data_IF_232029063558
#
_entry.id   IF_232029063558
#
_cell.length_a   1.000
_cell.length_b   1.000
_cell.length_c   1.000
_cell.angle_alpha   90.00
_cell.angle_beta   90.00
_cell.angle_gamma   90.00
#
_symmetry.space_group_name_H-M   'P 1'
#
loop_
_entity.id
_entity.type
_entity.pdbx_description
1 polymer ?
#
# COMPACT_ATOMS: atom_id res chain seq x y z
N UNK A 1 24.29 -21.64 9.84
CA UNK A 1 25.58 -20.33 9.13
C UNK A 1 25.11 -19.66 7.54
N UNK A 2 25.35 -20.58 6.44
CA UNK A 2 24.86 -20.58 5.66
C UNK A 2 23.54 -20.01 5.67
N UNK A 3 22.47 -20.30 6.15
CA UNK A 3 21.17 -19.96 5.88
C UNK A 3 20.95 -18.48 6.02
N UNK A 4 21.59 -18.21 7.28
CA UNK A 4 21.52 -17.15 7.88
C UNK A 4 22.11 -15.47 6.81
N UNK A 5 22.99 -16.18 5.78
CA UNK A 5 24.19 -15.40 5.50
C UNK A 5 23.11 -15.42 4.13
N UNK A 6 22.18 -15.87 3.34
CA UNK A 6 21.52 -16.05 2.18
C UNK A 6 19.87 -15.28 2.50
N UNK A 7 19.76 -15.48 3.98
CA UNK A 7 18.61 -14.75 4.37
C UNK A 7 19.34 -13.03 4.37
N UNK A 8 20.03 -12.73 5.03
CA UNK A 8 21.05 -11.36 5.16
C UNK A 8 20.57 -10.51 3.67
N UNK A 9 21.32 -11.90 3.07
CA UNK A 9 21.53 -11.27 1.44
C UNK A 9 20.66 -11.21 0.94
N UNK A 10 19.42 -11.44 0.55
CA UNK A 10 18.35 -11.30 0.47
C UNK A 10 17.47 -10.33 0.85
N UNK A 11 17.27 -9.90 2.18
CA UNK A 11 17.36 -8.83 2.70
C UNK A 11 18.20 -7.26 2.61
N UNK A 12 19.43 -7.90 1.73
CA UNK A 12 20.27 -6.27 1.51
C UNK A 12 19.43 -6.60 0.04
N UNK A 13 19.16 -7.81 -0.69
CA UNK A 13 19.04 -7.44 -1.89
C UNK A 13 17.76 -6.46 -2.06
N UNK A 14 16.99 -6.86 -1.39
CA UNK A 14 15.35 -6.00 -1.41
C UNK A 14 15.68 -4.85 -1.04
N UNK A 15 16.02 -4.47 0.30
CA UNK A 15 16.34 -3.40 0.30
C UNK A 15 16.85 -2.23 -0.54
N UNK A 16 18.27 -2.72 -1.60
CA UNK A 16 18.61 -2.32 -2.29
C UNK A 16 17.56 -2.40 -3.49
N UNK A 17 16.73 -3.07 -3.94
CA UNK A 17 15.87 -2.80 -4.76
C UNK A 17 14.74 -1.81 -4.42
N UNK A 18 14.25 -1.85 -3.07
CA UNK A 18 13.40 -0.96 -2.76
C UNK A 18 13.91 0.64 -3.36
N UNK A 19 15.22 0.81 -2.61
CA UNK A 19 15.58 2.29 -2.70
C UNK A 19 16.38 2.54 -4.36
N UNK A 20 16.23 1.54 -4.99
CA UNK A 20 16.51 1.92 -6.35
C UNK A 20 15.36 2.30 -7.05
N UNK A 21 14.28 2.03 -6.74
CA UNK A 21 13.06 1.99 -7.07
C UNK A 21 12.75 3.60 -7.10
N UNK A 22 12.65 3.82 -5.46
CA UNK A 22 12.52 4.71 -5.03
C UNK A 22 13.29 5.92 -5.59
N UNK A 23 14.12 5.88 -5.96
CA UNK A 23 15.70 7.03 -6.71
C UNK A 23 15.54 6.91 -8.08
N UNK A 24 15.30 6.05 -8.63
CA UNK A 24 14.30 6.17 -10.26
C UNK A 24 13.35 6.54 -9.99
N UNK A 25 12.32 6.31 -9.18
CA UNK A 25 11.35 7.44 -9.50
C UNK A 25 11.50 8.91 -9.28
N UNK A 26 12.16 9.48 -8.05
CA UNK A 26 12.47 11.08 -8.00
C UNK A 26 13.56 11.62 -9.03
N UNK A 27 14.21 10.40 -9.48
CA UNK A 27 15.50 11.19 -10.83
C UNK A 27 14.38 11.11 -12.42
N UNK A 28 13.87 10.26 -12.52
CA UNK A 28 13.15 10.45 -13.67
C UNK A 28 11.82 11.16 -13.44
N UNK A 29 10.82 11.10 -12.47
CA UNK A 29 9.82 11.86 -11.95
C UNK A 29 10.04 13.41 -12.04
N UNK A 30 11.28 14.10 -11.74
CA UNK A 30 11.83 15.10 -12.39
C UNK A 30 11.58 15.61 -13.60
N UNK A 31 12.52 14.65 -14.41
CA UNK A 31 13.14 14.92 -15.73
C UNK A 31 11.74 14.17 -17.08
N UNK A 32 10.69 13.80 -16.34
CA UNK A 32 9.56 13.48 -17.26
C UNK A 32 8.75 14.56 -16.98
N UNK A 33 8.47 15.16 -18.11
CA UNK A 33 7.76 16.18 -17.84
C UNK A 33 6.34 15.52 -18.15
N UNK A 34 5.78 14.88 -17.44
CA UNK A 34 4.48 13.96 -17.79
C UNK A 34 3.06 15.27 -18.02
N UNK A 35 2.45 15.42 -19.26
CA UNK A 35 1.47 16.67 -19.82
C UNK A 35 0.27 15.85 -18.21
N UNK A 36 -0.35 17.15 -17.83
CA UNK A 36 -1.32 17.13 -16.96
C UNK A 36 -2.30 15.92 -17.47
N UNK A 37 -2.81 14.96 -18.24
CA UNK A 37 -3.15 14.17 -18.81
C UNK A 37 -2.76 12.82 -17.79
N UNK A 38 -1.52 12.67 -18.21
CA UNK A 38 -1.16 11.07 -17.75
C UNK A 38 -1.26 11.53 -16.49
N UNK A 39 -0.71 12.67 -15.53
CA UNK A 39 -0.12 13.28 -14.02
C UNK A 39 -2.09 12.36 -13.45
N UNK A 40 -2.85 12.85 -14.12
CA UNK A 40 -4.14 12.66 -13.57
C UNK A 40 -4.74 11.22 -14.12
N UNK A 41 -4.73 10.56 -14.89
CA UNK A 41 -4.26 9.30 -15.32
C UNK A 41 -3.48 8.40 -14.22
N UNK A 42 -2.56 8.54 -14.31
CA UNK A 42 -1.63 7.99 -12.74
C UNK A 42 -2.09 7.97 -11.41
N UNK A 43 -2.77 8.87 -11.19
CA UNK A 43 -3.01 9.47 -9.70
C UNK A 43 -4.20 8.57 -10.07
N UNK A 44 -5.17 8.54 -10.71
CA UNK A 44 -6.32 7.24 -10.84
C UNK A 44 -6.11 5.96 -10.71
N UNK A 45 -5.27 5.87 -11.07
CA UNK A 45 -4.52 4.52 -11.42
C UNK A 45 -3.94 4.19 -10.13
N UNK A 46 -3.42 5.11 -9.11
CA UNK A 46 -2.60 4.63 -7.99
C UNK A 46 -4.33 4.56 -7.09
N UNK A 47 -5.07 5.73 -7.05
CA UNK A 47 -6.48 6.02 -6.00
C UNK A 47 -7.01 3.99 -6.33
N UNK A 48 -7.48 3.70 -7.50
CA UNK A 48 -7.84 2.06 -7.89
C UNK A 48 -7.01 1.13 -7.11
N UNK A 49 -6.03 1.27 -7.49
CA UNK A 49 -4.72 0.31 -7.35
C UNK A 49 -4.87 0.26 -5.28
N UNK A 50 -4.68 1.28 -4.36
CA UNK A 50 -4.96 1.50 -3.29
C UNK A 50 -6.17 1.12 -3.03
N UNK A 51 -7.24 1.07 -3.44
CA UNK A 51 -8.32 0.95 -3.52
C UNK A 51 -8.97 -0.61 -3.70
N UNK A 52 -8.38 -1.04 -4.61
CA UNK A 52 -8.16 -2.57 -4.93
C UNK A 52 -7.43 -3.20 -3.77
N UNK A 53 -6.34 -3.38 -3.69
CA UNK A 53 -5.44 -3.95 -2.29
C UNK A 53 -6.73 -3.33 -1.14
N UNK A 54 -7.20 -2.21 -0.32
CA UNK A 54 -7.81 -2.29 0.55
C UNK A 54 -8.99 -3.26 0.71
N UNK A 55 -9.81 -3.08 -0.50
CA UNK A 55 -10.41 -4.75 -0.72
C UNK A 55 -9.89 -6.01 -0.47
N UNK A 56 -8.69 -6.64 -0.93
CA UNK A 56 -8.32 -7.50 -1.18
C UNK A 56 -7.66 -7.88 0.47
N UNK A 57 -7.17 -7.14 0.79
CA UNK A 57 -6.67 -7.43 2.52
C UNK A 57 -8.14 -7.03 3.43
N UNK A 58 -8.80 -6.45 3.48
CA UNK A 58 -10.31 -7.00 4.16
C UNK A 58 -10.90 -8.28 3.66
N UNK A 59 -11.04 -8.66 2.87
CA UNK A 59 -11.24 -10.16 2.30
C UNK A 59 -10.35 -11.32 2.56
N UNK A 60 -9.23 -11.24 2.35
CA UNK A 60 -8.26 -11.97 2.04
C UNK A 60 -7.36 -11.81 3.14
N UNK A 61 -6.73 -12.70 4.14
CA UNK A 61 -5.51 -12.82 5.18
C UNK A 61 -4.60 -13.70 4.98
N UNK A 62 -3.75 -14.23 3.78
CA UNK A 62 -2.14 -14.92 3.47
C UNK A 62 -3.33 -15.96 2.36
N UNK A 63 -3.90 -17.06 2.87
CA UNK A 63 -4.52 -18.10 2.36
C UNK A 63 -5.89 -18.29 2.99
N UNK A 64 -6.41 -17.39 4.08
CA UNK A 64 -7.87 -18.21 4.34
C UNK A 64 -8.95 -16.36 4.73
N UNK A 65 -9.89 -16.85 4.71
CA UNK A 65 -11.21 -15.48 5.12
C UNK A 65 -10.77 -15.01 6.34
N UNK A 66 -10.18 -13.63 6.06
CA UNK A 66 -10.05 -12.91 7.34
C UNK A 66 -10.92 -12.90 8.08
N UNK A 67 -12.08 -13.59 8.36
CA UNK A 67 -13.27 -13.69 8.84
C UNK A 67 -14.16 -12.68 9.45
N UNK A 68 -15.22 -12.47 9.49
CA UNK A 68 -16.32 -11.11 9.51
C UNK A 68 -15.87 -10.38 10.46
N UNK A 69 -15.06 -10.51 11.27
CA UNK A 69 -14.76 -9.49 12.51
C UNK A 69 -13.96 -8.27 11.79
N UNK A 70 -12.80 -8.66 10.81
CA UNK A 70 -12.01 -8.00 10.12
C UNK A 70 -13.32 -7.08 9.29
N UNK A 71 -14.10 -7.25 8.38
CA UNK A 71 -14.88 -6.93 7.85
C UNK A 71 -15.60 -5.88 8.36
N UNK A 72 -16.35 -6.68 9.24
CA UNK A 72 -17.04 -5.49 10.46
C UNK A 72 -16.12 -4.42 10.95
N UNK A 73 -14.27 -4.72 10.96
CA UNK A 73 -14.00 -3.65 11.81
C UNK A 73 -13.75 -2.18 10.53
N UNK A 74 -13.32 -2.85 9.52
CA UNK A 74 -13.46 -2.01 8.23
C UNK A 74 -14.67 -1.41 7.89
N UNK A 75 -15.77 -1.98 7.97
CA UNK A 75 -16.88 -1.45 7.91
C UNK A 75 -17.36 -0.04 8.91
N UNK A 76 -17.43 -0.68 10.14
CA UNK A 76 -17.35 0.65 11.20
C UNK A 76 -16.09 2.00 10.99
N UNK A 77 -14.84 1.48 10.55
CA UNK A 77 -13.82 2.36 10.13
C UNK A 77 -14.63 3.38 8.85
N UNK A 78 -14.74 2.63 7.81
CA UNK A 78 -15.46 3.54 6.89
C UNK A 78 -16.19 4.45 7.37
N UNK A 79 -17.48 3.78 8.19
CA UNK A 79 -18.29 4.64 8.40
C UNK A 79 -18.16 5.60 9.78
N UNK A 80 -16.97 5.76 10.07
CA UNK A 80 -16.54 6.32 11.16
C UNK A 80 -15.54 7.58 10.30
N UNK A 81 -14.96 7.18 9.66
CA UNK A 81 -14.45 8.15 8.22
C UNK A 81 -15.12 8.95 7.37
N UNK A 82 -16.20 8.40 7.19
CA UNK A 82 -17.22 9.01 6.90
C UNK A 82 -18.35 10.17 7.58
N UNK A 83 -18.10 10.58 9.12
CA UNK A 83 -18.59 11.01 10.07
C UNK A 83 -17.71 12.10 10.60
N UNK A 84 -16.16 12.12 9.32
CA UNK A 84 -15.40 12.77 9.83
C UNK A 84 -14.60 13.29 11.20
N UNK A 85 -15.16 12.03 11.70
CA UNK A 85 -14.31 11.71 13.38
C UNK A 85 -12.56 11.61 13.39
N UNK A 86 -12.26 12.01 14.32
CA UNK A 86 -10.74 11.94 14.18
C UNK A 86 -9.84 11.15 13.89
N UNK A 87 -9.00 11.08 12.84
CA UNK A 87 -7.95 9.70 12.20
C UNK A 87 -7.37 9.13 13.05
N UNK A 88 -7.15 9.41 14.24
CA UNK A 88 -6.87 8.30 15.72
C UNK A 88 -7.66 7.74 16.34
N UNK A 89 -8.99 8.11 16.12
CA UNK A 89 -10.44 7.08 16.79
C UNK A 89 -10.29 6.15 15.36
N UNK A 90 -10.30 6.28 14.05
CA UNK A 90 -10.75 5.72 13.40
C UNK A 90 -9.88 4.09 13.07
N UNK A 91 -8.35 4.61 13.32
CA UNK A 91 -6.91 3.40 13.12
C UNK A 91 -7.71 2.70 14.56
N UNK A 92 -8.04 3.22 15.72
CA UNK A 92 -8.17 2.25 16.81
C UNK A 92 -9.07 1.26 16.84
N UNK A 93 -10.09 1.13 15.95
CA UNK A 93 -11.21 0.25 15.74
C UNK A 93 -10.95 -0.66 14.84
#
# INVERSE_FOLDING_TARGET
>A
MTETMKIIAGLALLSLGTYLMRLAGAKLGNRLVLSESSKLTLADAATVLLFSVAIATTFYENEHFAGIARVAGVAVAVLLAWRKVPLIIVIFV
#
